data_IF_275821975587
#
_entry.id   IF_275821975587
#
_cell.length_a   1.000
_cell.length_b   1.000
_cell.length_c   1.000
_cell.angle_alpha   90.00
_cell.angle_beta   90.00
_cell.angle_gamma   90.00
#
_symmetry.space_group_name_H-M   'P 1'
#
loop_
_entity.id
_entity.type
_entity.pdbx_description
1 polymer ?
#
# COMPACT_ATOMS: atom_id res chain seq x y z
N UNK A 1 -3.27 4.47 -23.05
CA UNK A 1 -2.26 3.80 -22.81
C UNK A 1 -2.69 2.21 -23.34
N UNK A 2 -1.55 1.57 -23.74
CA UNK A 2 -1.72 0.11 -24.73
C UNK A 2 -2.03 -0.34 -23.58
N UNK A 3 -3.07 -1.32 -24.42
CA UNK A 3 -4.15 -2.79 -23.51
C UNK A 3 -3.03 -3.24 -23.02
N UNK A 4 -2.41 -3.91 -23.72
CA UNK A 4 -1.01 -4.45 -23.14
C UNK A 4 -0.44 -4.16 -21.50
N UNK A 5 0.09 -3.06 -21.29
CA UNK A 5 0.93 -2.65 -19.93
C UNK A 5 -0.65 -2.17 -19.26
N UNK A 6 -2.14 -2.08 -19.21
CA UNK A 6 -3.05 -2.30 -18.21
C UNK A 6 -3.07 -3.12 -17.81
N UNK A 7 -3.25 -4.32 -18.91
CA UNK A 7 -3.16 -5.85 -18.32
C UNK A 7 -2.47 -6.44 -17.47
N UNK A 8 -1.13 -6.16 -17.52
CA UNK A 8 -0.11 -6.34 -16.56
C UNK A 8 -0.09 -5.52 -15.44
N UNK A 9 -0.76 -3.90 -15.59
CA UNK A 9 -0.75 -3.35 -14.03
C UNK A 9 -1.93 -4.31 -13.49
N UNK A 10 -2.80 -4.48 -14.07
CA UNK A 10 -4.29 -5.88 -13.42
C UNK A 10 -3.93 -6.84 -12.84
N UNK A 11 -3.16 -7.64 -13.21
CA UNK A 11 -2.60 -9.01 -13.21
C UNK A 11 -2.04 -8.60 -11.94
N UNK A 12 -1.18 -7.67 -11.48
CA UNK A 12 -0.70 -7.45 -9.77
C UNK A 12 -1.93 -6.49 -8.87
N UNK A 13 -2.43 -5.98 -9.46
CA UNK A 13 -3.80 -5.35 -8.39
C UNK A 13 -4.82 -6.25 -7.77
N UNK A 14 -5.18 -7.03 -9.12
CA UNK A 14 -6.13 -7.99 -8.56
C UNK A 14 -6.09 -8.91 -7.53
N UNK A 15 -4.87 -9.97 -6.95
CA UNK A 15 -5.01 -10.49 -5.74
C UNK A 15 -4.73 -9.72 -4.64
N UNK A 16 -4.31 -8.27 -4.83
CA UNK A 16 -4.71 -7.33 -3.63
C UNK A 16 -5.93 -7.28 -3.44
N UNK A 17 -6.84 -6.78 -4.08
CA UNK A 17 -8.01 -6.60 -3.90
C UNK A 17 -8.81 -7.70 -4.02
N UNK A 18 -8.76 -8.94 -4.36
CA UNK A 18 -9.22 -10.33 -4.05
C UNK A 18 -9.16 -10.28 -2.12
N UNK A 19 -7.93 -10.61 -1.92
CA UNK A 19 -7.66 -10.41 -0.61
C UNK A 19 -7.67 -9.57 0.35
N UNK A 20 -8.26 -8.00 0.14
CA UNK A 20 -9.07 -7.36 0.99
C UNK A 20 -10.42 -7.52 0.65
N UNK A 21 -11.13 -8.05 -0.33
CA UNK A 21 -12.34 -8.33 0.33
C UNK A 21 -12.58 -9.52 0.76
N UNK A 22 -12.22 -10.75 1.21
CA UNK A 22 -11.89 -11.24 1.90
C UNK A 22 -11.49 -10.76 3.54
N UNK A 23 -10.93 -9.95 3.76
CA UNK A 23 -9.89 -9.94 5.24
C UNK A 23 -11.12 -8.75 5.94
N UNK A 24 -11.98 -9.04 6.58
CA UNK A 24 -12.93 -8.40 7.65
C UNK A 24 -12.03 -6.97 8.27
N UNK A 25 -10.80 -7.43 8.68
CA UNK A 25 -10.02 -6.15 9.63
C UNK A 25 -9.74 -4.79 8.85
N UNK A 26 -9.86 -4.59 7.59
CA UNK A 26 -9.81 -3.70 6.73
C UNK A 26 -8.36 -2.64 6.97
N UNK A 27 -8.22 -1.77 6.06
CA UNK A 27 -7.02 -0.66 6.60
C UNK A 27 -6.52 -0.36 7.81
N UNK A 28 -5.79 0.04 8.21
CA UNK A 28 -5.31 0.31 9.53
C UNK A 28 -5.81 2.28 9.39
N UNK A 29 -6.34 2.60 11.07
CA UNK A 29 -6.80 4.15 10.25
C UNK A 29 -5.59 4.67 10.70
N UNK A 30 -5.66 5.60 10.68
CA UNK A 30 -4.56 6.65 10.97
C UNK A 30 -5.32 8.16 10.99
N UNK A 31 -4.88 9.25 11.71
CA UNK A 31 -5.02 10.40 12.50
C UNK A 31 -4.69 11.30 11.25
N UNK A 32 -5.69 12.45 10.83
CA UNK A 32 -5.75 12.90 9.79
C UNK A 32 -4.63 13.86 9.76
N UNK A 33 -4.03 14.64 8.62
CA UNK A 33 -2.54 15.37 8.86
C UNK A 33 -1.63 14.53 9.47
N UNK A 34 -1.66 13.57 9.30
CA UNK A 34 -0.35 12.55 9.94
C UNK A 34 0.21 11.56 8.25
N UNK A 35 1.09 11.43 7.97
CA UNK A 35 1.91 10.62 6.93
C UNK A 35 1.17 8.84 6.88
N UNK A 36 0.17 8.40 8.06
CA UNK A 36 -0.06 7.42 8.12
C UNK A 36 -0.23 6.18 9.59
N UNK A 37 0.05 4.73 9.00
CA UNK A 37 0.01 4.07 10.55
C UNK A 37 1.98 4.37 10.37
N UNK A 38 1.91 3.90 12.03
CA UNK A 38 3.55 3.36 12.26
C UNK A 38 3.43 2.22 11.04
N UNK A 39 2.92 1.27 11.08
CA UNK A 39 3.33 0.04 10.17
C UNK A 39 3.63 0.46 9.22
N UNK A 40 3.43 1.80 8.34
CA UNK A 40 3.73 2.22 7.24
C UNK A 40 5.47 2.91 7.15
N UNK A 41 5.53 3.61 8.05
CA UNK A 41 7.25 3.43 8.62
C UNK A 41 7.98 2.29 8.79
N UNK A 42 7.54 1.58 9.34
CA UNK A 42 8.59 0.30 9.37
C UNK A 42 8.15 -0.63 8.32
N UNK A 43 7.73 -0.76 7.56
CA UNK A 43 7.39 -1.20 6.01
C UNK A 43 9.08 -0.38 5.35
N UNK A 44 9.25 0.56 5.38
CA UNK A 44 9.93 0.66 4.41
C UNK A 44 10.91 1.33 5.04
N UNK A 45 11.59 1.35 6.75
CA UNK A 45 12.60 1.49 7.59
C UNK A 45 13.15 -0.34 7.26
N UNK A 46 12.39 -1.16 7.20
CA UNK A 46 12.62 -2.72 6.80
C UNK A 46 13.89 -2.87 6.07
N UNK A 47 13.40 -2.12 4.94
CA UNK A 47 14.32 -1.87 3.68
C UNK A 47 15.38 -1.32 3.48
N UNK A 48 15.53 -0.50 4.76
CA UNK A 48 16.87 1.05 4.86
C UNK A 48 16.69 2.35 4.72
N UNK A 49 15.37 2.20 4.27
CA UNK A 49 14.70 3.38 3.64
C UNK A 49 13.59 4.48 4.82
N UNK A 50 13.67 5.76 4.43
CA UNK A 50 12.66 6.11 5.47
C UNK A 50 12.28 7.24 4.23
N UNK A 51 10.56 7.52 4.64
CA UNK A 51 10.03 8.41 3.77
C UNK A 51 10.66 9.77 4.13
N UNK A 52 10.61 10.61 3.20
CA UNK A 52 11.25 12.38 2.72
C UNK A 52 10.55 12.87 3.83
N UNK A 53 9.15 12.71 4.24
CA UNK A 53 8.70 13.72 5.20
C UNK A 53 8.94 13.57 6.30
N UNK A 54 9.37 12.03 7.10
CA UNK A 54 9.92 11.71 8.22
C UNK A 54 11.31 11.93 8.34
N UNK A 55 12.47 12.46 7.91
CA UNK A 55 13.56 12.87 7.40
C UNK A 55 13.70 14.54 8.02
#
# INVERSE_FOLDING_TARGET
VRSDEQEEAWRWVEPVIDHWNGDSNGPRPYAAGTWGPRASGAMVARDGYCWSEEC
#
